data_IF_872393331137
#
_entry.id   IF_872393331137
#
_cell.length_a   1.000
_cell.length_b   1.000
_cell.length_c   1.000
_cell.angle_alpha   90.00
_cell.angle_beta   90.00
_cell.angle_gamma   90.00
#
_symmetry.space_group_name_H-M   'P 1'
#
loop_
_entity.id
_entity.type
_entity.pdbx_description
1 polymer ?
#
# COMPACT_ATOMS: atom_id res chain seq x y z
N UNK A 1 10.01 -25.74 59.28
CA UNK A 1 9.04 -25.42 58.16
C UNK A 1 9.69 -25.31 56.50
N UNK A 2 10.90 -24.75 56.73
CA UNK A 2 11.96 -24.56 55.52
C UNK A 2 11.94 -25.78 54.41
N UNK A 3 12.41 -26.90 55.36
CA UNK A 3 11.91 -28.15 54.18
C UNK A 3 10.83 -28.55 53.42
N UNK A 4 9.69 -27.93 53.86
CA UNK A 4 8.82 -28.46 53.07
C UNK A 4 8.48 -27.63 52.34
N UNK A 5 8.22 -25.96 52.59
CA UNK A 5 8.67 -25.18 51.47
C UNK A 5 9.19 -25.48 50.44
N UNK A 6 10.40 -25.71 50.67
CA UNK A 6 11.92 -26.04 49.74
C UNK A 6 11.01 -27.44 48.69
N UNK A 7 10.96 -28.16 49.38
CA UNK A 7 9.53 -29.75 48.77
C UNK A 7 8.80 -29.45 47.85
N UNK A 8 8.19 -28.43 48.35
CA UNK A 8 6.73 -27.59 47.72
C UNK A 8 7.31 -26.78 46.38
N UNK A 9 8.25 -26.41 46.15
CA UNK A 9 8.71 -25.41 45.24
C UNK A 9 9.61 -26.21 44.19
N UNK A 10 10.59 -27.13 44.72
CA UNK A 10 11.26 -28.62 43.54
C UNK A 10 9.76 -29.22 42.88
N UNK A 11 9.07 -29.83 43.32
CA UNK A 11 7.56 -29.94 43.08
C UNK A 11 6.76 -29.08 41.80
N UNK A 12 6.63 -27.88 42.27
CA UNK A 12 6.20 -26.99 41.23
C UNK A 12 7.32 -26.79 39.95
N UNK A 13 8.71 -26.75 40.40
CA UNK A 13 9.81 -26.70 39.43
C UNK A 13 9.37 -27.30 38.53
N UNK A 14 9.46 -29.03 38.89
CA UNK A 14 9.44 -30.39 37.86
C UNK A 14 8.20 -30.35 37.07
N UNK A 15 6.99 -30.10 37.60
CA UNK A 15 5.51 -29.99 37.20
C UNK A 15 5.95 -28.95 35.82
N UNK A 16 6.05 -27.33 35.90
CA UNK A 16 6.26 -26.70 34.82
C UNK A 16 6.91 -27.18 33.98
N UNK A 17 8.22 -27.80 34.31
CA UNK A 17 9.29 -28.78 33.15
C UNK A 17 8.41 -29.52 32.64
N UNK A 18 7.88 -30.18 33.22
CA UNK A 18 7.09 -31.65 32.59
C UNK A 18 5.88 -30.87 31.12
N UNK A 19 5.19 -30.22 31.91
CA UNK A 19 4.01 -29.69 30.92
C UNK A 19 4.59 -28.67 29.92
N UNK A 20 5.76 -27.95 30.24
CA UNK A 20 6.80 -27.86 28.72
C UNK A 20 7.55 -28.47 27.95
N UNK A 21 7.56 -29.55 28.42
CA UNK A 21 8.22 -30.62 27.59
C UNK A 21 7.39 -31.43 26.93
N UNK A 22 6.13 -31.38 27.73
CA UNK A 22 4.72 -32.17 26.87
C UNK A 22 4.30 -31.22 25.58
N UNK A 23 4.32 -29.74 26.45
CA UNK A 23 4.14 -28.53 25.13
C UNK A 23 4.64 -28.63 24.13
N UNK A 24 6.13 -29.26 24.29
CA UNK A 24 6.75 -29.49 23.18
C UNK A 24 6.55 -30.31 22.03
N UNK A 25 6.30 -31.82 22.59
CA UNK A 25 6.11 -32.73 21.81
C UNK A 25 4.56 -32.51 20.95
N UNK A 26 3.87 -32.15 21.95
CA UNK A 26 2.36 -32.07 21.08
C UNK A 26 2.07 -30.90 19.73
N UNK A 27 3.36 -30.00 20.35
CA UNK A 27 3.48 -29.32 18.82
C UNK A 27 4.77 -29.65 17.76
N UNK A 28 5.34 -30.64 17.84
CA UNK A 28 6.16 -31.01 17.20
C UNK A 28 5.72 -31.89 15.68
N UNK A 29 4.05 -32.27 16.36
CA UNK A 29 3.47 -33.68 15.77
C UNK A 29 2.72 -33.45 14.39
N UNK A 30 2.07 -32.53 14.09
CA UNK A 30 1.28 -32.20 13.31
C UNK A 30 1.23 -30.92 12.18
N UNK A 31 2.53 -30.47 11.71
CA UNK A 31 2.80 -29.63 10.58
C UNK A 31 4.16 -30.49 9.74
N UNK A 32 4.91 -30.97 10.08
CA UNK A 32 6.22 -31.44 9.25
C UNK A 32 6.39 -32.43 8.24
N UNK A 33 5.72 -33.61 8.42
CA UNK A 33 5.58 -34.62 7.78
C UNK A 33 4.62 -34.52 6.15
N UNK A 34 3.87 -33.68 6.13
CA UNK A 34 2.72 -33.45 5.31
C UNK A 34 3.65 -32.41 4.09
N UNK A 35 4.70 -31.84 4.62
CA UNK A 35 5.49 -30.77 3.87
C UNK A 35 6.61 -31.62 2.97
N UNK A 36 6.94 -32.81 3.29
CA UNK A 36 8.30 -33.55 2.71
C UNK A 36 8.02 -34.10 1.59
N UNK A 37 6.75 -34.74 1.64
CA UNK A 37 5.98 -35.23 0.28
C UNK A 37 5.49 -35.11 -0.86
N UNK A 38 5.71 -33.79 -0.65
CA UNK A 38 4.97 -32.50 -1.84
C UNK A 38 6.17 -32.19 -3.04
N UNK A 39 7.91 -32.30 -2.41
CA UNK A 39 8.72 -31.28 -2.76
C UNK A 39 9.27 -32.61 -4.36
N UNK A 40 9.00 -33.82 -4.15
CA UNK A 40 10.27 -34.72 -5.16
C UNK A 40 9.80 -34.73 -6.26
N UNK A 41 8.71 -34.71 -7.27
CA UNK A 41 7.99 -34.86 -8.24
C UNK A 41 8.03 -34.20 -9.22
N UNK A 42 8.83 -33.18 -9.91
CA UNK A 42 9.44 -32.48 -11.04
C UNK A 42 10.66 -32.62 -11.81
N UNK A 43 10.37 -33.24 -12.52
CA UNK A 43 11.59 -33.77 -13.62
C UNK A 43 11.40 -32.29 -15.22
N UNK A 44 11.92 -31.32 -14.94
CA UNK A 44 11.73 -30.38 -16.30
C UNK A 44 12.87 -30.85 -16.80
N UNK A 45 12.48 -31.23 -18.59
CA UNK A 45 13.95 -31.75 -19.52
C UNK A 45 13.20 -30.33 -20.21
N UNK A 46 14.90 -30.19 -20.82
CA UNK A 46 15.07 -28.86 -21.41
C UNK A 46 14.90 -29.13 -23.14
N UNK A 47 14.13 -28.78 -23.72
CA UNK A 47 14.36 -28.77 -25.13
C UNK A 47 14.04 -27.25 -25.88
N UNK A 48 15.19 -26.98 -26.50
CA UNK A 48 15.12 -25.73 -27.33
C UNK A 48 14.48 -25.87 -29.20
N UNK A 49 13.84 -25.23 -29.92
CA UNK A 49 13.40 -24.99 -30.87
C UNK A 49 14.27 -24.07 -31.53
N UNK A 50 15.10 -24.43 -31.95
CA UNK A 50 15.76 -22.87 -32.90
C UNK A 50 15.36 -22.58 -34.01
N UNK A 51 14.48 -21.70 -34.89
CA UNK A 51 13.98 -21.09 -35.73
C UNK A 51 14.79 -20.23 -36.50
N UNK A 52 15.59 -20.60 -37.50
CA UNK A 52 15.92 -19.51 -38.13
C UNK A 52 15.20 -19.23 -39.63
N UNK A 53 14.70 -18.17 -40.48
CA UNK A 53 14.96 -18.04 -41.79
C UNK A 53 14.86 -16.53 -41.81
N UNK A 54 15.56 -16.24 -43.21
CA UNK A 54 15.31 -14.45 -43.55
C UNK A 54 14.70 -13.66 -44.61
N UNK A 55 14.84 -12.64 -44.30
CA UNK A 55 13.50 -11.48 -44.91
C UNK A 55 13.67 -11.69 -46.64
N UNK A 56 11.86 -11.60 -47.17
CA UNK A 56 11.65 -11.26 -48.28
C UNK A 56 11.34 -9.91 -48.71
N UNK A 57 12.38 -9.28 -49.57
CA UNK A 57 11.85 -7.77 -49.73
C UNK A 57 10.14 -7.74 -51.13
N UNK A 58 9.73 -6.91 -50.73
CA UNK A 58 8.53 -6.38 -51.40
C UNK A 58 8.23 -5.33 -50.79
N UNK A 59 8.52 -4.27 -52.44
CA UNK A 59 8.28 -2.88 -52.57
C UNK A 59 6.52 -2.79 -53.03
N UNK A 60 6.05 -1.94 -52.55
CA UNK A 60 4.69 -1.38 -53.11
C UNK A 60 4.73 -0.10 -52.30
N UNK A 61 4.46 0.80 -53.37
CA UNK A 61 4.40 2.61 -53.06
C UNK A 61 2.64 2.46 -53.57
N UNK A 62 1.73 3.33 -52.81
CA UNK A 62 0.68 4.31 -53.37
C UNK A 62 -0.04 4.94 -52.15
N UNK A 63 0.43 6.63 -52.63
CA UNK A 63 -1.35 7.33 -53.14
C UNK A 63 -1.79 7.62 -50.98
N UNK A 64 -1.70 8.47 -50.44
CA UNK A 64 -2.39 8.93 -49.36
C UNK A 64 -3.81 9.41 -50.02
N UNK A 65 -4.69 8.99 -49.00
CA UNK A 65 -6.07 9.45 -49.54
C UNK A 65 -7.31 10.38 -48.14
N UNK A 66 -7.78 11.65 -48.16
CA UNK A 66 -8.00 11.73 -46.87
C UNK A 66 -9.21 11.68 -47.23
N UNK A 67 -9.91 10.77 -46.26
CA UNK A 67 -11.49 10.51 -45.96
C UNK A 67 -11.90 10.94 -44.91
N UNK A 68 -12.58 12.64 -44.95
CA UNK A 68 -13.10 12.91 -43.45
C UNK A 68 -14.29 12.19 -43.11
N UNK A 69 -14.40 11.58 -42.21
CA UNK A 69 -15.84 11.44 -41.76
C UNK A 69 -16.74 12.18 -40.58
N UNK A 70 -17.65 12.34 -40.58
CA UNK A 70 -18.74 12.68 -39.77
C UNK A 70 -18.67 12.03 -38.56
N UNK A 71 -19.26 12.81 -37.32
CA UNK A 71 -19.04 12.04 -35.70
C UNK A 71 -20.55 10.89 -35.52
N UNK A 72 -20.28 9.70 -35.23
CA UNK A 72 -21.38 9.10 -34.76
C UNK A 72 -22.02 9.73 -33.21
N UNK A 73 -23.28 9.13 -32.77
CA UNK A 73 -23.97 9.40 -31.59
C UNK A 73 -23.04 9.02 -30.51
N UNK A 74 -22.55 9.33 -29.55
CA UNK A 74 -21.44 8.94 -28.53
C UNK A 74 -22.76 7.37 -27.39
N UNK A 75 -22.18 6.21 -27.48
CA UNK A 75 -23.20 5.66 -26.84
C UNK A 75 -22.45 5.87 -25.05
N UNK A 76 -23.44 5.52 -23.94
CA UNK A 76 -22.88 5.88 -22.58
C UNK A 76 -21.80 4.83 -22.62
N UNK A 77 -21.08 5.17 -21.64
CA UNK A 77 -20.05 4.48 -21.31
C UNK A 77 -20.31 3.24 -20.22
N UNK A 78 -20.31 2.40 -20.83
CA UNK A 78 -20.99 0.52 -19.58
C UNK A 78 -19.68 1.01 -18.39
N UNK A 79 -19.98 0.24 -17.12
CA UNK A 79 -19.20 0.29 -15.82
C UNK A 79 -18.05 -0.68 -15.83
N UNK A 80 -17.04 -0.52 -15.74
CA UNK A 80 -15.89 -1.81 -15.78
C UNK A 80 -15.90 -3.02 -15.07
N UNK A 81 -15.55 -3.72 -15.41
CA UNK A 81 -15.66 -5.14 -15.18
C UNK A 81 -15.35 -5.26 -13.14
N UNK A 82 -15.31 -5.83 -12.33
CA UNK A 82 -14.86 -5.64 -10.98
C UNK A 82 -13.69 -6.81 -11.40
N UNK A 83 -13.63 -7.07 -11.94
CA UNK A 83 -12.01 -8.27 -12.39
C UNK A 83 -11.46 -7.17 -13.68
N UNK A 84 -10.31 -6.45 -13.85
CA UNK A 84 -9.78 -6.04 -14.49
C UNK A 84 -9.21 -6.69 -15.67
N UNK A 85 -9.54 -6.90 -16.67
CA UNK A 85 -9.20 -7.94 -17.95
C UNK A 85 -7.50 -7.98 -18.18
N UNK A 86 -6.71 -6.94 -17.63
CA UNK A 86 -5.43 -6.93 -18.42
C UNK A 86 -4.36 -6.84 -17.00
N UNK A 87 -4.50 -7.02 -15.96
CA UNK A 87 -3.84 -7.85 -14.51
C UNK A 87 -2.49 -8.44 -15.34
N UNK A 88 -1.37 -7.98 -15.10
CA UNK A 88 -0.47 -9.49 -15.41
C UNK A 88 -0.23 -9.93 -14.45
N UNK A 89 -0.30 -9.83 -13.09
CA UNK A 89 0.15 -10.68 -12.06
C UNK A 89 1.20 -10.35 -11.29
N UNK A 90 2.08 -10.84 -10.88
CA UNK A 90 3.26 -10.81 -10.10
C UNK A 90 4.06 -10.14 -11.12
N UNK A 91 4.84 -8.45 -10.50
CA UNK A 91 5.91 -7.53 -10.87
C UNK A 91 6.74 -7.98 -10.46
N UNK A 92 7.67 -7.94 -11.67
CA UNK A 92 9.58 -7.50 -10.75
C UNK A 92 9.95 -6.55 -10.64
N UNK A 93 9.46 -6.34 -9.23
CA UNK A 93 10.18 -5.06 -8.68
C UNK A 93 11.39 -4.83 -8.65
N UNK A 94 12.29 -3.85 -9.10
CA UNK A 94 13.82 -3.70 -8.83
C UNK A 94 13.90 -2.39 -8.36
N UNK A 95 14.48 -2.15 -7.18
CA UNK A 95 15.13 -0.27 -7.17
C UNK A 95 16.44 -0.35 -7.52
N UNK A 96 16.75 -0.23 -8.64
CA UNK A 96 17.85 0.21 -9.46
C UNK A 96 17.65 1.88 -9.14
N UNK A 97 18.74 2.33 -8.04
CA UNK A 97 19.06 3.26 -8.74
C UNK A 97 19.84 4.43 -9.34
N UNK A 98 19.65 3.77 -10.74
CA UNK A 98 20.46 4.17 -11.79
C UNK A 98 18.94 4.95 -12.72
N UNK A 99 17.67 4.17 -12.52
CA UNK A 99 16.52 5.00 -13.66
C UNK A 99 16.20 6.40 -13.05
N UNK A 100 16.04 7.06 -13.63
CA UNK A 100 15.82 8.63 -14.10
C UNK A 100 14.20 8.92 -13.63
N UNK A 101 14.05 9.99 -13.29
CA UNK A 101 12.57 10.12 -13.72
C UNK A 101 12.07 10.48 -15.35
N UNK A 102 12.94 10.68 -16.61
CA UNK A 102 12.89 10.75 -17.21
C UNK A 102 12.60 9.74 -18.11
N UNK A 103 13.64 8.45 -17.76
CA UNK A 103 12.81 7.24 -18.23
C UNK A 103 11.45 6.75 -17.83
N UNK A 104 11.18 7.15 -16.65
CA UNK A 104 9.70 7.01 -16.06
C UNK A 104 9.08 7.97 -17.06
N UNK A 105 9.24 9.28 -17.13
CA UNK A 105 7.98 10.03 -18.04
C UNK A 105 8.20 9.46 -19.30
N UNK A 106 9.15 8.67 -19.83
CA UNK A 106 9.76 8.09 -21.22
C UNK A 106 8.37 6.99 -21.58
N UNK A 107 8.66 6.05 -20.46
CA UNK A 107 7.72 4.99 -20.77
C UNK A 107 6.35 5.29 -20.38
N UNK A 108 6.11 5.85 -19.50
CA UNK A 108 4.87 6.38 -18.36
C UNK A 108 4.12 7.40 -19.17
N UNK A 109 4.75 8.22 -19.59
CA UNK A 109 4.27 10.02 -19.89
C UNK A 109 3.11 9.56 -21.14
N UNK A 110 3.32 8.96 -22.04
CA UNK A 110 1.81 8.62 -23.23
C UNK A 110 0.30 8.22 -22.29
N UNK A 111 0.52 8.64 -21.46
CA UNK A 111 -0.64 8.70 -20.23
C UNK A 111 -1.38 9.57 -19.58
N UNK A 112 -0.11 10.58 -19.03
CA UNK A 112 -0.42 11.24 -17.79
C UNK A 112 -0.41 12.62 -17.83
N UNK A 113 -1.05 13.38 -16.78
CA UNK A 113 -0.81 14.91 -17.30
C UNK A 113 -1.47 15.50 -15.79
N UNK A 114 -1.47 16.60 -15.35
CA UNK A 114 -1.96 17.46 -14.42
C UNK A 114 -2.55 17.08 -13.63
N UNK A 115 -1.98 16.36 -12.08
CA UNK A 115 -2.77 15.69 -11.39
C UNK A 115 -2.69 14.25 -11.47
N UNK A 116 -2.62 13.76 -12.76
CA UNK A 116 -1.84 12.26 -12.90
C UNK A 116 -2.97 11.82 -14.03
N UNK A 117 -3.47 12.80 -15.00
CA UNK A 117 -4.12 12.50 -16.72
C UNK A 117 -3.93 12.96 -17.89
N UNK A 118 -3.12 12.65 -18.81
CA UNK A 118 -2.70 12.79 -20.17
C UNK A 118 -2.06 14.53 -20.70
N UNK A 119 -0.87 14.52 -20.82
CA UNK A 119 -0.17 15.16 -21.79
C UNK A 119 1.04 17.04 -20.95
N UNK A 120 1.65 16.96 -21.79
CA UNK A 120 3.21 18.21 -20.97
C UNK A 120 3.60 19.08 -21.43
N UNK A 121 4.66 20.50 -21.54
CA UNK A 121 5.82 19.56 -20.85
C UNK A 121 6.63 21.07 -19.69
N UNK A 122 7.52 20.57 -19.14
CA UNK A 122 8.92 21.71 -18.79
C UNK A 122 8.38 21.99 -16.73
N UNK A 123 8.97 21.54 -15.95
CA UNK A 123 10.27 21.70 -14.91
C UNK A 123 10.26 20.39 -14.18
N UNK A 124 10.99 20.26 -12.66
CA UNK A 124 11.98 19.57 -12.17
C UNK A 124 12.26 19.64 -10.67
N UNK A 125 12.17 18.00 -9.85
CA UNK A 125 12.00 16.87 -10.20
C UNK A 125 12.45 16.09 -8.73
N UNK A 126 11.27 15.76 -7.87
CA UNK A 126 11.35 15.83 -6.23
C UNK A 126 11.75 14.34 -5.88
N UNK A 127 12.45 14.23 -4.59
CA UNK A 127 12.14 13.17 -4.14
C UNK A 127 12.56 11.61 -4.25
N UNK A 128 13.77 10.91 -4.34
CA UNK A 128 13.87 9.26 -4.62
C UNK A 128 12.78 8.26 -4.27
N UNK A 129 12.26 8.25 -3.26
CA UNK A 129 10.87 7.28 -2.94
C UNK A 129 9.79 7.38 -4.06
N UNK A 130 9.19 8.93 -4.24
CA UNK A 130 8.79 9.50 -4.97
C UNK A 130 8.02 9.09 -6.54
N UNK A 131 9.95 9.24 -6.88
CA UNK A 131 9.96 8.37 -8.15
C UNK A 131 9.62 6.74 -8.46
N UNK A 132 10.35 6.29 -7.65
CA UNK A 132 9.80 4.88 -8.05
C UNK A 132 8.62 3.98 -7.54
N UNK A 133 7.57 5.19 -6.76
CA UNK A 133 6.32 4.86 -6.42
C UNK A 133 5.92 5.10 -7.42
N UNK A 134 5.50 6.28 -8.25
CA UNK A 134 5.28 6.79 -9.29
C UNK A 134 5.08 5.92 -10.42
N UNK A 135 6.37 5.99 -10.65
CA UNK A 135 6.90 4.67 -11.81
C UNK A 135 6.38 3.25 -11.46
N UNK A 136 5.74 2.46 -10.23
CA UNK A 136 5.52 1.39 -10.62
C UNK A 136 3.86 1.69 -10.18
N UNK A 137 3.32 2.66 -9.62
CA UNK A 137 2.17 2.47 -9.18
C UNK A 137 1.35 2.90 -10.23
N UNK A 138 1.60 4.49 -11.18
CA UNK A 138 0.52 4.23 -12.19
C UNK A 138 0.20 3.43 -13.22
N UNK A 139 1.34 2.62 -13.89
CA UNK A 139 0.82 1.32 -14.72
C UNK A 139 -0.05 0.58 -13.95
N UNK A 140 0.24 0.24 -12.59
CA UNK A 140 -0.69 -0.50 -11.68
C UNK A 140 -2.25 -0.22 -11.80
N UNK A 141 -2.45 1.46 -11.07
CA UNK A 141 -3.97 1.60 -11.12
C UNK A 141 -4.55 1.89 -12.41
N UNK A 142 -3.83 2.48 -14.05
CA UNK A 142 -4.44 2.41 -15.43
C UNK A 142 -4.80 1.07 -15.49
N UNK A 143 -4.12 -0.42 -15.29
CA UNK A 143 -4.45 -1.76 -15.52
C UNK A 143 -5.52 -2.21 -14.40
N UNK A 144 -5.77 -1.44 -13.66
CA UNK A 144 -6.84 -1.64 -12.29
C UNK A 144 -8.03 -1.00 -13.14
N UNK A 145 -8.14 0.26 -14.07
CA UNK A 145 -9.03 0.99 -14.88
C UNK A 145 -9.68 2.02 -13.48
N UNK A 146 -8.58 2.34 -12.67
CA UNK A 146 -8.74 3.08 -11.88
C UNK A 146 -9.24 4.64 -11.97
N UNK A 147 -10.75 5.66 -11.75
CA UNK A 147 -10.26 6.65 -12.08
C UNK A 147 -9.78 7.18 -10.61
N UNK A 148 -8.72 8.04 -10.98
CA UNK A 148 -7.81 8.32 -9.59
C UNK A 148 -6.83 9.08 -10.17
N UNK A 149 -6.17 9.96 -8.74
CA UNK A 149 -5.20 11.19 -8.69
C UNK A 149 -4.47 10.84 -7.90
N UNK A 150 -3.09 11.33 -7.78
CA UNK A 150 -2.25 11.09 -6.78
C UNK A 150 -1.98 12.61 -6.21
N UNK A 151 -2.30 12.52 -4.73
CA UNK A 151 -2.10 13.33 -3.96
C UNK A 151 -0.90 13.23 -3.04
N UNK A 152 0.26 14.04 -3.13
CA UNK A 152 1.15 13.99 -2.04
C UNK A 152 1.14 15.58 -1.34
N UNK A 153 1.06 14.66 0.06
CA UNK A 153 0.71 15.61 1.23
C UNK A 153 2.31 15.53 1.91
N UNK A 154 2.85 16.98 1.55
CA UNK A 154 4.00 17.30 2.70
C UNK A 154 4.04 18.20 3.27
N UNK A 155 4.70 17.92 4.64
CA UNK A 155 4.67 18.65 5.56
C UNK A 155 6.13 20.02 5.75
N UNK A 156 5.20 20.87 5.65
CA UNK A 156 6.19 22.46 5.86
C UNK A 156 6.87 22.05 7.40
N UNK A 157 8.35 22.69 6.93
CA UNK A 157 9.35 23.09 7.86
C UNK A 157 9.73 21.89 8.93
N UNK A 158 10.70 21.85 9.37
CA UNK A 158 11.58 20.90 10.55
C UNK A 158 10.88 20.01 12.04
N UNK A 159 9.82 20.47 11.82
CA UNK A 159 8.96 19.88 12.43
C UNK A 159 8.65 18.85 13.42
N UNK A 160 8.61 17.93 14.01
CA UNK A 160 8.26 16.48 14.01
C UNK A 160 7.24 15.74 13.16
N UNK A 161 7.48 15.08 12.30
CA UNK A 161 6.88 14.31 11.32
C UNK A 161 5.30 13.97 12.01
N UNK A 162 3.96 14.16 11.21
CA UNK A 162 2.71 13.52 11.57
C UNK A 162 1.71 13.18 10.38
N UNK A 163 2.30 11.72 9.95
CA UNK A 163 1.98 10.86 9.02
C UNK A 163 0.09 10.61 9.05
N UNK A 164 -0.71 10.67 10.11
CA UNK A 164 -2.04 10.16 10.64
C UNK A 164 -2.72 11.81 9.99
N UNK A 165 -2.34 13.33 10.58
CA UNK A 165 -2.63 14.45 10.20
C UNK A 165 -2.77 14.49 9.06
N UNK A 166 -1.52 14.21 8.43
CA UNK A 166 -1.38 14.36 6.74
C UNK A 166 -2.06 13.86 5.77
N UNK A 167 -2.62 12.80 6.52
CA UNK A 167 -3.14 11.81 5.65
C UNK A 167 -5.17 12.65 5.67
N UNK A 168 -5.42 13.11 6.94
CA UNK A 168 -6.16 13.94 7.04
C UNK A 168 -6.67 14.86 6.14
N UNK A 169 -5.43 15.67 6.42
CA UNK A 169 -5.22 17.10 5.20
C UNK A 169 -5.84 16.52 4.00
N UNK A 170 -4.81 15.29 3.37
CA UNK A 170 -5.08 14.82 1.69
C UNK A 170 -6.56 14.09 1.70
N UNK A 171 -6.80 14.06 2.74
CA UNK A 171 -8.44 13.73 2.65
C UNK A 171 -9.21 14.76 2.41
N UNK A 172 -8.84 16.05 2.89
CA UNK A 172 -9.95 17.60 2.89
C UNK A 172 -9.33 17.94 1.68
N UNK A 173 -8.29 17.74 1.14
CA UNK A 173 -7.72 18.78 -0.28
C UNK A 173 -8.60 17.94 -0.99
N UNK A 174 -8.24 16.72 -1.08
CA UNK A 174 -8.86 15.80 -2.37
C UNK A 174 -10.15 15.85 -2.61
N UNK A 175 -10.81 16.25 -1.73
CA UNK A 175 -12.33 16.53 -1.64
C UNK A 175 -12.93 17.88 -2.40
N UNK A 176 -11.88 18.96 -2.08
CA UNK A 176 -12.08 20.23 -2.78
C UNK A 176 -12.33 19.88 -4.30
N UNK A 177 -11.19 18.91 -4.74
CA UNK A 177 -10.78 18.94 -6.55
C UNK A 177 -11.84 18.15 -6.68
N UNK A 178 -12.67 17.00 -6.07
CA UNK A 178 -13.12 16.13 -6.79
C UNK A 178 -14.48 14.95 -5.96
N UNK A 179 -15.02 14.64 -6.51
CA UNK A 179 -15.98 13.97 -5.33
C UNK A 179 -15.16 12.24 -4.87
N UNK A 180 -14.57 11.95 -4.73
CA UNK A 180 -13.86 10.58 -4.04
C UNK A 180 -14.40 10.18 -3.34
N UNK A 181 -15.31 8.67 -3.33
CA UNK A 181 -15.89 8.08 -2.74
C UNK A 181 -14.66 6.93 -2.16
N UNK A 182 -13.75 7.35 -2.79
CA UNK A 182 -12.25 5.90 -2.03
C UNK A 182 -11.31 7.19 -1.43
N UNK A 183 -10.88 6.12 -0.43
CA UNK A 183 -9.49 7.35 -0.37
C UNK A 183 -8.13 5.88 0.09
N UNK A 184 -7.07 6.20 -0.62
CA UNK A 184 -6.31 4.93 -0.45
C UNK A 184 -4.46 5.71 0.13
N UNK A 185 -4.82 4.90 1.35
CA UNK A 185 -3.39 6.09 2.20
C UNK A 185 -2.20 4.83 1.83
N UNK A 186 -1.62 5.23 1.49
CA UNK A 186 0.19 4.61 0.83
C UNK A 186 1.09 5.53 1.46
N UNK A 187 2.29 4.48 2.45
CA UNK A 187 3.43 4.77 2.54
C UNK A 187 4.23 5.38 1.40
N UNK A 188 4.86 6.03 1.48
CA UNK A 188 5.65 6.37 -0.14
C UNK A 188 7.18 5.52 -0.39
N UNK A 189 7.36 4.47 -0.04
CA UNK A 189 7.82 3.68 0.29
C UNK A 189 7.87 2.25 0.07
N UNK A 190 6.22 2.38 -0.21
CA UNK A 190 5.96 0.75 -0.43
C UNK A 190 5.08 0.56 -1.64
N UNK A 191 5.79 -0.13 -2.54
CA UNK A 191 5.44 -0.66 -3.78
C UNK A 191 4.85 -2.10 -3.83
N UNK A 192 4.02 -2.32 -4.15
CA UNK A 192 3.04 -3.86 -4.19
C UNK A 192 3.54 -4.52 -5.50
N UNK A 193 3.50 -6.24 -5.42
CA UNK A 193 4.58 -6.99 -6.43
C UNK A 193 3.68 -7.52 -6.85
N UNK A 194 2.45 -7.55 -7.08
CA UNK A 194 1.51 -8.02 -8.01
C UNK A 194 0.19 -6.95 -7.51
N UNK A 195 -0.35 -6.86 -9.19
CA UNK A 195 -0.95 -6.14 -9.61
C UNK A 195 -2.82 -6.55 -9.09
N UNK A 196 -3.25 -7.68 -8.98
CA UNK A 196 -4.38 -8.39 -8.48
C UNK A 196 -4.66 -7.81 -7.08
N UNK A 197 -3.39 -7.34 -6.32
CA UNK A 197 -3.73 -6.35 -5.15
C UNK A 197 -4.33 -4.72 -5.18
N UNK A 198 -6.22 -4.98 -5.68
CA UNK A 198 -6.40 -3.50 -6.11
C UNK A 198 -7.03 -2.94 -4.80
N UNK A 199 -6.07 -1.40 -5.42
CA UNK A 199 -6.36 -0.12 -5.08
C UNK A 199 -7.80 0.90 -4.76
N UNK A 200 -8.81 0.25 -5.00
CA UNK A 200 -10.27 0.30 -4.33
C UNK A 200 -10.35 -0.08 -2.77
N UNK A 201 -11.82 0.83 -2.62
CA UNK A 201 -12.47 -0.05 -1.58
C UNK A 201 -13.27 -1.17 -1.50
N UNK A 202 -13.37 -1.39 -0.26
CA UNK A 202 -14.41 -3.05 -0.17
C UNK A 202 -15.64 -2.41 0.97
N UNK A 203 -16.45 -3.16 1.18
CA UNK A 203 -17.54 -3.17 2.46
C UNK A 203 -17.11 -2.62 3.96
N UNK A 204 -15.89 -2.89 4.09
CA UNK A 204 -14.71 -3.06 5.30
C UNK A 204 -13.67 -2.54 5.01
N UNK A 205 -13.29 -1.88 5.60
CA UNK A 205 -11.65 -1.01 5.43
C UNK A 205 -10.54 -1.76 5.00
N UNK A 206 -9.71 -1.57 4.45
CA UNK A 206 -9.16 -2.41 3.65
C UNK A 206 -7.75 -2.36 3.82
N UNK A 207 -7.06 -3.29 4.50
CA UNK A 207 -5.63 -3.65 4.43
C UNK A 207 -4.88 -3.60 3.68
N UNK A 208 -4.17 -2.94 2.73
CA UNK A 208 -3.26 -3.76 1.69
C UNK A 208 -1.98 -4.03 1.40
N UNK A 209 -1.03 -3.53 2.47
CA UNK A 209 0.02 -3.74 2.86
C UNK A 209 0.43 -5.31 3.94
N UNK A 210 -0.18 -6.61 3.53
CA UNK A 210 -0.64 -7.60 4.05
C UNK A 210 1.34 -8.11 4.69
N UNK A 211 1.92 -8.16 3.86
CA UNK A 211 2.74 -8.94 4.03
C UNK A 211 3.92 -8.44 3.05
N UNK A 212 5.05 -7.30 3.70
CA UNK A 212 6.05 -6.73 2.99
C UNK A 212 7.66 -7.26 3.78
N UNK A 213 7.89 -7.53 2.99
CA UNK A 213 9.88 -7.91 2.70
C UNK A 213 10.26 -7.34 3.51
N UNK A 214 10.35 -6.19 4.76
CA UNK A 214 10.63 -6.39 5.62
C UNK A 214 10.30 -6.86 7.10
N UNK A 215 9.13 -7.25 6.91
CA UNK A 215 8.44 -7.98 8.03
C UNK A 215 8.65 -9.61 7.14
N UNK A 216 9.79 -9.79 6.78
CA UNK A 216 9.93 -11.47 5.74
C UNK A 216 8.25 -11.73 5.11
N UNK A 217 7.36 -10.82 4.67
CA UNK A 217 6.47 -11.44 3.85
C UNK A 217 5.43 -11.81 4.94
N UNK A 218 5.51 -11.43 6.14
CA UNK A 218 4.56 -11.90 7.13
C UNK A 218 3.67 -10.92 7.72
N UNK A 219 2.40 -10.91 8.08
CA UNK A 219 2.04 -10.03 8.97
C UNK A 219 2.32 -9.24 10.66
N UNK A 220 2.91 -8.41 10.78
CA UNK A 220 3.59 -8.20 11.90
C UNK A 220 2.67 -9.04 12.98
N UNK A 221 1.27 -8.40 13.37
CA UNK A 221 0.56 -9.10 14.27
C UNK A 221 -0.90 -8.92 13.51
N UNK A 222 -2.15 -9.88 14.13
CA UNK A 222 -3.56 -9.97 13.95
C UNK A 222 -4.22 -8.17 13.42
N UNK A 223 -3.49 -7.34 14.59
CA UNK A 223 -4.16 -5.69 14.58
C UNK A 223 -3.90 -5.11 13.34
N UNK A 224 -2.34 -5.33 12.74
CA UNK A 224 -1.83 -4.53 12.01
C UNK A 224 -2.29 -3.97 10.85
N UNK A 225 -2.18 -2.56 10.75
CA UNK A 225 -3.12 -1.82 9.89
C UNK A 225 -2.05 -0.94 9.48
N UNK A 226 -0.90 -0.19 9.21
CA UNK A 226 0.13 0.47 8.79
C UNK A 226 0.57 0.08 7.37
N UNK A 227 1.25 0.83 6.88
CA UNK A 227 1.79 0.80 5.19
C UNK A 227 0.69 1.40 4.32
N UNK A 228 0.06 0.63 3.98
CA UNK A 228 -1.28 0.88 2.79
C UNK A 228 -2.24 0.11 3.41
N UNK A 229 -3.64 1.27 2.78
CA UNK A 229 -4.65 0.86 3.64
C UNK A 229 -6.04 1.74 2.44
N UNK A 230 -7.11 1.22 2.47
CA UNK A 230 -7.93 1.94 2.25
C UNK A 230 -9.24 2.39 2.22
N UNK A 231 -9.98 3.33 2.64
CA UNK A 231 -11.16 3.46 3.66
C UNK A 231 -11.89 4.14 2.15
N UNK A 232 -13.95 3.86 2.04
CA UNK A 232 -14.37 4.71 1.86
C UNK A 232 -14.72 6.32 2.63
N UNK A 233 -15.41 6.89 1.52
CA UNK A 233 -15.70 8.02 2.58
C UNK A 233 -16.76 8.06 3.58
N UNK A 234 -17.42 7.25 2.91
CA UNK A 234 -18.16 6.73 4.47
C UNK A 234 -17.64 5.98 5.55
N UNK A 235 -16.84 4.97 4.98
CA UNK A 235 -15.78 4.32 6.46
C UNK A 235 -15.18 5.63 6.88
N UNK A 236 -14.45 6.01 6.14
CA UNK A 236 -13.24 7.27 6.83
C UNK A 236 -14.12 8.22 7.83
N UNK A 237 -15.56 8.75 7.20
CA UNK A 237 -16.40 9.73 8.09
C UNK A 237 -16.26 9.04 9.39
N UNK A 238 -16.74 7.93 9.41
CA UNK A 238 -17.71 6.76 10.67
C UNK A 238 -16.71 6.53 11.82
N UNK A 239 -15.39 6.91 11.15
CA UNK A 239 -14.19 7.26 12.64
C UNK A 239 -13.34 8.10 13.22
N UNK A 240 -14.32 9.46 12.61
CA UNK A 240 -14.01 11.00 12.55
C UNK A 240 -12.47 10.84 11.94
N UNK A 241 -11.98 10.39 10.84
CA UNK A 241 -10.63 10.14 10.22
C UNK A 241 -10.03 9.22 11.18
N UNK A 242 -8.61 10.24 10.78
CA UNK A 242 -7.25 9.54 12.10
C UNK A 242 -6.57 10.45 12.78
N UNK A 243 -5.89 9.74 13.75
CA UNK A 243 -5.83 10.65 14.93
C UNK A 243 -4.57 12.13 14.32
N UNK A 244 -5.45 13.23 14.84
CA UNK A 244 -4.41 14.22 14.50
C UNK A 244 -3.56 14.39 15.93
N UNK A 245 -3.28 13.56 17.23
CA UNK A 245 -2.11 14.14 17.77
C UNK A 245 -0.84 12.87 17.91
N UNK A 246 -0.68 12.11 16.76
CA UNK A 246 0.59 11.45 16.98
C UNK A 246 1.27 12.07 15.98
N UNK A 247 2.31 12.90 16.60
CA UNK A 247 3.87 12.98 16.38
C UNK A 247 4.72 12.17 16.53
N UNK A 248 5.63 11.78 16.02
CA UNK A 248 6.71 11.14 15.21
C UNK A 248 6.25 9.76 15.25
N UNK A 249 6.89 8.47 15.31
CA UNK A 249 7.09 7.24 14.62
C UNK A 249 6.28 6.56 15.82
N UNK A 250 5.09 5.83 15.49
CA UNK A 250 4.41 4.47 16.16
C UNK A 250 2.90 4.49 16.64
N UNK A 251 2.53 3.46 16.72
CA UNK A 251 0.89 3.20 16.95
C UNK A 251 -0.02 4.44 16.59
N UNK A 252 0.20 4.94 15.76
CA UNK A 252 -1.30 5.72 14.76
C UNK A 252 -1.87 4.77 14.23
N UNK A 253 -0.71 3.97 13.59
CA UNK A 253 -2.10 2.70 12.99
C UNK A 253 -2.79 1.58 13.67
N UNK A 254 -2.27 1.70 14.68
CA UNK A 254 -3.03 1.06 16.22
C UNK A 254 -3.98 1.24 16.64
N UNK A 255 -4.15 3.05 16.24
CA UNK A 255 -5.50 3.77 16.98
C UNK A 255 -6.07 3.75 15.55
N UNK A 256 -5.69 4.07 14.44
CA UNK A 256 -6.95 3.73 13.46
C UNK A 256 -7.57 2.26 13.62
N UNK A 257 -6.75 1.25 13.51
CA UNK A 257 -7.46 -0.10 13.84
C UNK A 257 -8.07 -0.15 15.27
N UNK A 258 -8.33 0.54 16.36
CA UNK A 258 -8.97 0.42 17.24
C UNK A 258 -10.36 1.86 17.03
N UNK A 259 -10.31 2.17 16.22
CA UNK A 259 -11.54 3.11 15.30
C UNK A 259 -12.39 2.45 15.12
N UNK A 260 -11.83 1.90 13.97
CA UNK A 260 -12.52 0.83 12.60
C UNK A 260 -13.13 0.05 13.71
N UNK A 261 -12.27 -0.63 14.49
CA UNK A 261 -12.98 -2.02 15.68
C UNK A 261 -14.29 -1.29 16.58
N UNK A 262 -14.07 -0.38 17.22
CA UNK A 262 -14.76 0.13 18.08
C UNK A 262 -16.32 0.95 17.35
N UNK A 263 -16.44 1.22 16.04
CA UNK A 263 -16.97 1.63 14.66
C UNK A 263 -18.06 0.06 14.38
N UNK A 264 -17.88 -1.05 15.02
CA UNK A 264 -18.24 -2.17 14.30
C UNK A 264 -17.97 -2.52 13.35
N UNK A 265 -16.61 -2.35 12.71
CA UNK A 265 -15.96 -2.77 11.55
C UNK A 265 -14.62 -3.86 11.46
N UNK A 266 -14.89 -4.73 10.93
CA UNK A 266 -13.83 -5.72 10.68
C UNK A 266 -13.18 -4.93 9.67
N UNK A 267 -11.59 -5.59 9.44
CA UNK A 267 -10.83 -5.33 8.40
C UNK A 267 -10.68 -6.30 7.58
N UNK A 268 -10.72 -6.19 6.02
CA UNK A 268 -10.85 -7.01 4.65
C UNK A 268 -9.03 -6.90 4.40
N UNK A 269 -8.40 -7.86 4.34
CA UNK A 269 -7.08 -8.38 3.52
C UNK A 269 -7.71 -8.97 2.36
N UNK A 270 -6.22 -8.73 1.33
CA UNK A 270 -5.93 -9.79 -0.09
C UNK A 270 -5.79 -10.88 0.39
N UNK A 271 -5.40 -12.09 -0.04
CA UNK A 271 -4.66 -13.05 0.19
C UNK A 271 -3.24 -12.43 0.28
N UNK A 272 -2.56 -13.13 1.28
CA UNK A 272 -1.06 -12.69 1.59
C UNK A 272 -0.27 -13.15 0.10
N UNK A 273 -0.25 -14.09 -0.73
CA UNK A 273 0.43 -13.82 -1.80
C UNK A 273 0.12 -13.13 -2.77
N UNK A 274 -1.38 -12.37 -2.62
CA UNK A 274 -1.27 -10.85 -3.45
C UNK A 274 -0.92 -9.49 -2.66
N UNK A 275 -1.41 -9.50 -2.15
CA UNK A 275 -0.95 -8.57 -0.57
C UNK A 275 0.52 -8.51 -0.27
N UNK A 276 1.28 -8.80 -1.68
CA UNK A 276 3.02 -8.38 -1.31
C UNK A 276 3.47 -7.27 -1.73
N UNK A 277 4.15 -6.49 -0.95
CA UNK A 277 4.95 -5.57 -0.88
C UNK A 277 6.61 -5.08 -0.78
N UNK A 278 7.08 -4.59 -1.39
CA UNK A 278 8.68 -4.40 -1.00
C UNK A 278 8.84 -2.82 -0.68
N UNK A 279 9.68 -2.64 0.10
CA UNK A 279 9.60 -1.08 0.83
C UNK A 279 11.19 -1.13 0.25
N UNK A 280 11.05 0.40 -0.27
CA UNK A 280 12.22 1.18 -0.58
C UNK A 280 13.36 1.06 0.57
N UNK A 281 14.37 0.34 0.71
CA UNK A 281 15.64 0.62 1.75
C UNK A 281 16.05 2.13 2.05
N UNK A 282 15.58 2.51 3.17
CA UNK A 282 16.28 3.78 3.68
C UNK A 282 16.48 3.80 5.20
N UNK A 283 17.50 4.45 5.46
CA UNK A 283 17.86 4.53 7.48
C UNK A 283 16.52 5.65 7.39
N UNK A 284 16.43 5.16 8.81
CA UNK A 284 15.14 6.20 9.59
C UNK A 284 14.64 7.63 9.48
N UNK A 285 13.64 8.25 8.53
CA UNK A 285 13.84 9.60 8.69
C UNK A 285 13.93 10.32 9.35
N UNK A 286 14.74 11.47 9.35
CA UNK A 286 14.71 12.67 10.29
C UNK A 286 13.43 13.41 10.57
N UNK A 287 13.38 13.97 12.19
CA UNK A 287 11.87 13.88 12.67
C UNK A 287 11.18 13.27 12.49
N UNK A 288 11.40 11.73 12.31
CA UNK A 288 10.12 10.83 12.55
C UNK A 288 10.91 9.73 13.66
N UNK A 289 11.40 10.40 14.59
CA UNK A 289 11.83 9.28 15.89
C UNK A 289 10.55 8.83 16.64
N UNK A 290 10.53 7.61 17.77
CA UNK A 290 10.11 7.12 18.16
C UNK A 290 9.74 8.11 18.97
N UNK A 291 8.24 8.12 19.51
CA UNK A 291 7.67 8.86 20.38
C UNK A 291 7.35 7.91 21.74
N UNK A 292 7.69 8.11 22.61
CA UNK A 292 7.96 7.49 23.99
C UNK A 292 6.22 7.69 24.52
N UNK A 293 5.55 8.63 24.13
CA UNK A 293 3.97 9.18 24.68
C UNK A 293 2.81 8.36 23.83
N UNK A 294 3.31 7.56 22.91
CA UNK A 294 2.08 7.31 21.44
C UNK A 294 1.92 6.02 21.84
N UNK A 295 2.85 5.12 22.52
CA UNK A 295 2.10 3.89 23.50
C UNK A 295 0.86 3.94 24.66
N UNK A 296 1.45 5.18 25.25
CA UNK A 296 0.32 5.08 26.11
C UNK A 296 -1.41 5.72 25.81
N UNK A 297 -1.70 6.72 23.88
CA UNK A 297 -2.72 7.29 23.76
C UNK A 297 -3.09 5.96 23.04
N UNK A 298 -2.71 4.72 22.89
CA UNK A 298 -3.38 3.50 22.42
C UNK A 298 -4.75 3.12 23.34
N UNK A 299 -4.75 3.47 25.24
CA UNK A 299 -5.61 3.05 25.67
C UNK A 299 -6.37 4.08 25.90
N UNK A 300 -6.49 5.31 25.58
CA UNK A 300 -7.46 5.99 25.34
C UNK A 300 -8.46 6.45 24.09
N UNK A 301 -7.98 5.62 23.31
CA UNK A 301 -8.29 6.04 21.58
C UNK A 301 -10.08 5.83 21.82
N UNK A 302 -10.65 5.06 22.57
CA UNK A 302 -12.13 4.99 22.55
C UNK A 302 -12.52 6.17 23.31
N UNK A 303 -12.18 7.19 24.03
CA UNK A 303 -12.43 8.31 24.72
C UNK A 303 -11.94 9.78 23.49
N UNK A 304 -10.94 9.21 22.72
CA UNK A 304 -10.31 9.91 22.59
C UNK A 304 -10.85 10.65 20.99
N UNK A 305 -11.42 9.29 20.04
CA UNK A 305 -11.74 9.22 18.91
C UNK A 305 -12.18 10.11 18.00
N UNK A 306 -13.42 10.62 19.42
CA UNK A 306 -14.83 11.62 18.79
C UNK A 306 -14.29 13.19 19.26
N UNK A 307 -12.86 13.55 19.56
CA UNK A 307 -12.40 14.21 19.88
C UNK A 307 -10.95 14.86 19.72
N UNK A 308 -10.50 13.85 18.38
CA UNK A 308 -8.82 14.03 18.07
C UNK A 308 -8.92 13.18 16.40
N UNK A 309 -9.77 13.81 15.67
CA UNK A 309 -9.61 13.27 14.58
C UNK A 309 -10.33 14.73 13.55
N UNK A 310 -10.90 14.20 12.37
CA UNK A 310 -11.30 15.49 11.29
C UNK A 310 -12.34 16.53 11.99
N UNK A 311 -12.46 16.12 12.73
CA UNK A 311 -13.69 17.68 13.28
C UNK A 311 -12.56 18.71 14.53
N UNK A 312 -11.47 17.78 14.59
CA UNK A 312 -10.45 18.91 15.34
C UNK A 312 -9.33 19.23 14.23
N UNK A 313 -8.91 18.51 13.15
CA UNK A 313 -7.79 19.22 12.35
C UNK A 313 -7.92 20.36 11.43
N UNK A 314 -6.55 21.03 12.66
CA UNK A 314 -6.13 21.85 11.76
C UNK A 314 -4.74 22.53 11.31
N UNK A 315 -4.92 22.95 9.98
CA UNK A 315 -3.77 23.18 9.08
C UNK A 315 -3.80 24.41 8.16
N UNK A 316 -2.57 24.67 7.51
CA UNK A 316 -2.79 25.86 6.67
C UNK A 316 -2.46 25.31 5.16
N UNK A 317 -2.80 25.58 4.24
CA UNK A 317 -1.69 25.00 2.53
C UNK A 317 -0.94 26.66 2.49
N UNK A 318 0.03 25.98 2.42
CA UNK A 318 1.22 27.19 1.93
C UNK A 318 1.10 26.64 0.61
N UNK A 319 1.44 25.83 -0.46
CA UNK A 319 1.50 25.66 -1.75
C UNK A 319 0.66 24.50 -2.42
N UNK A 320 0.69 24.87 -3.30
CA UNK A 320 -0.24 23.33 -3.83
C UNK A 320 0.46 23.65 -5.63
N UNK A 321 0.60 22.58 -5.87
CA UNK A 321 1.65 22.50 -6.91
C UNK A 321 0.96 21.38 -7.99
N UNK A 322 0.64 21.72 -8.93
CA UNK A 322 0.26 20.07 -9.89
C UNK A 322 0.90 20.30 -10.97
N UNK A 323 1.40 19.01 -10.61
CA UNK A 323 2.68 17.90 -11.58
C UNK A 323 1.72 16.93 -12.84
N UNK A 324 2.30 16.43 -13.64
CA UNK A 324 1.62 15.44 -14.87
C UNK A 324 1.99 14.20 -14.27
N UNK A 325 2.10 13.89 -12.75
CA UNK A 325 1.98 12.58 -12.36
C UNK A 325 1.49 12.51 -10.63
N UNK A 326 1.87 13.92 -10.37
CA UNK A 326 0.81 14.02 -8.41
C UNK A 326 0.58 15.42 -8.80
N UNK A 327 -0.61 15.76 -7.43
CA UNK A 327 -0.97 17.01 -6.81
C UNK A 327 0.21 16.70 -5.31
N UNK A 328 1.09 18.17 -5.34
CA UNK A 328 2.00 18.02 -4.01
C UNK A 328 1.06 19.31 -3.49
N UNK A 329 0.68 18.85 -2.39
CA UNK A 329 0.24 19.86 -1.46
C UNK A 329 0.91 20.25 -0.27
N UNK A 330 1.55 21.62 0.49
CA UNK A 330 2.41 21.60 1.42
C UNK A 330 1.38 22.72 2.25
#
# INVERSE_FOLDING_TARGET
MLKKLFQVLCFFAFFTLACFVVLIYFRNDSNLTHLIKSYDKVKVNKTVPQWTKEPKNGSLNLTQEKTVMAPTPRKPLEPCPDTPPHLVGPLFVEFNSKRSLDDIKKEMGPTLKEGGRYKPPDCIALQKHLKHWLFYLHPILIRQQLDYTVYVINQDGEGVFNRAKLMNAGYVEALKEYDYDCFVFSDIDLVPIDDRNLYRCFENPRHLAVAMDKFNFRLPYNTFFGGVSSLSKKQYLKINGFPNTYWGWGGEDDDIYKRIYYRGMSISRPDSVLGKYRMIKHQRDLHNEANPKNPGKLSQTFRAMDKDGLNTLKYTVKEIVKDVLYTFIT
#
